data_IF_190255736274
#
_entry.id   IF_190255736274
#
_cell.length_a   1.000
_cell.length_b   1.000
_cell.length_c   1.000
_cell.angle_alpha   90.00
_cell.angle_beta   90.00
_cell.angle_gamma   90.00
#
_symmetry.space_group_name_H-M   'P 1'
#
loop_
_entity.id
_entity.type
_entity.pdbx_description
1 polymer ?
#
# COMPACT_ATOMS: atom_id res chain seq x y z
N UNK A 1 -5.28 -19.75 -18.57
CA UNK A 1 -5.97 -18.68 -20.09
C UNK A 1 -4.32 -17.82 -19.64
N UNK A 2 -4.02 -17.31 -20.86
CA UNK A 2 -2.65 -16.57 -21.51
C UNK A 2 -3.14 -15.30 -21.23
N UNK A 3 -3.10 -14.53 -20.73
CA UNK A 3 -3.74 -12.93 -20.67
C UNK A 3 -3.17 -12.67 -19.17
N UNK A 4 -2.92 -13.52 -18.57
CA UNK A 4 -1.74 -12.43 -17.77
C UNK A 4 -2.42 -11.47 -16.40
N UNK A 5 -3.96 -11.84 -16.59
CA UNK A 5 -4.14 -11.38 -15.37
C UNK A 5 -4.53 -11.84 -14.14
N UNK A 6 -4.20 -11.82 -13.32
CA UNK A 6 -3.89 -11.77 -11.84
C UNK A 6 -5.43 -12.50 -11.98
N UNK A 7 -5.62 -13.92 -11.55
CA UNK A 7 -6.71 -14.46 -11.14
C UNK A 7 -7.64 -13.45 -10.13
N UNK A 8 -9.09 -13.56 -10.02
CA UNK A 8 -10.06 -13.09 -9.52
C UNK A 8 -9.92 -13.79 -7.67
N UNK A 9 -8.65 -13.58 -7.05
CA UNK A 9 -8.97 -14.23 -6.08
C UNK A 9 -9.82 -13.02 -5.32
N UNK A 10 -10.20 -13.33 -4.18
CA UNK A 10 -10.84 -11.83 -3.15
C UNK A 10 -9.56 -11.07 -2.48
N UNK A 11 -9.64 -10.22 -3.04
CA UNK A 11 -8.79 -9.50 -2.85
C UNK A 11 -9.45 -8.49 -1.27
N UNK A 12 -8.90 -9.36 -0.27
CA UNK A 12 -9.17 -9.22 1.44
C UNK A 12 -8.96 -7.49 1.82
N UNK A 13 -10.05 -6.39 1.47
CA UNK A 13 -9.58 -5.00 2.36
C UNK A 13 -9.89 -5.62 3.70
N UNK A 14 -9.03 -5.19 4.87
CA UNK A 14 -9.03 -5.26 6.19
C UNK A 14 -8.71 -3.81 7.14
N UNK A 15 -9.08 -3.68 7.77
CA UNK A 15 -9.31 -2.42 8.42
C UNK A 15 -7.97 -2.75 9.37
N UNK A 16 -7.38 -2.03 9.46
CA UNK A 16 -5.95 -1.20 9.80
C UNK A 16 -5.56 -0.28 11.12
N UNK A 17 -5.63 -0.23 12.46
CA UNK A 17 -5.49 0.99 13.40
C UNK A 17 -3.83 0.91 12.81
N UNK A 18 -3.46 2.14 12.84
CA UNK A 18 -2.23 2.65 13.22
C UNK A 18 -2.30 4.25 13.72
N UNK A 19 -1.44 4.02 15.17
CA UNK A 19 -1.87 5.07 15.91
C UNK A 19 -3.44 5.62 16.29
N UNK A 20 -3.70 6.69 15.83
CA UNK A 20 -5.08 7.41 16.18
C UNK A 20 -5.24 7.10 14.88
N UNK A 21 -5.30 6.25 13.15
CA UNK A 21 -5.87 6.39 12.22
C UNK A 21 -6.30 4.86 11.93
N UNK A 22 -7.54 4.70 11.71
CA UNK A 22 -8.62 3.83 11.15
C UNK A 22 -8.26 3.86 9.74
N UNK A 23 -7.54 2.76 8.91
CA UNK A 23 -7.07 3.01 7.37
C UNK A 23 -8.18 1.54 7.07
N UNK A 24 -8.21 1.17 5.81
CA UNK A 24 -8.47 0.00 5.19
C UNK A 24 -7.68 -0.26 4.55
N UNK A 25 -7.12 -1.77 4.69
CA UNK A 25 -6.09 -1.73 3.83
C UNK A 25 -6.26 -2.89 2.37
N UNK A 26 -5.48 -3.55 2.05
CA UNK A 26 -5.20 -4.58 1.43
C UNK A 26 -4.13 -5.41 1.24
N UNK A 27 -3.56 -5.76 1.40
CA UNK A 27 -2.53 -6.44 1.83
C UNK A 27 -2.23 -7.70 0.81
N UNK A 28 -1.09 -7.72 -0.18
CA UNK A 28 -0.52 -8.52 -1.22
C UNK A 28 0.42 -9.60 -0.93
N UNK A 29 0.91 -10.98 -1.20
CA UNK A 29 2.46 -11.52 -1.03
C UNK A 29 2.23 -12.45 -2.29
N UNK A 30 3.34 -11.98 -2.91
CA UNK A 30 3.88 -12.69 -4.18
C UNK A 30 5.19 -12.86 -3.97
N UNK A 31 5.70 -12.86 -2.92
CA UNK A 31 7.41 -13.15 -2.50
C UNK A 31 8.19 -11.65 -2.31
N UNK A 32 7.41 -10.83 -2.59
CA UNK A 32 7.53 -9.01 -1.75
C UNK A 32 6.14 -8.47 -1.09
N UNK A 33 6.47 -8.65 0.31
CA UNK A 33 5.21 -8.20 0.90
C UNK A 33 4.71 -6.98 0.70
N UNK A 34 3.72 -6.77 0.34
CA UNK A 34 2.78 -5.61 -0.38
C UNK A 34 1.63 -5.20 0.33
N UNK A 35 1.17 -3.30 0.78
CA UNK A 35 0.13 -3.23 1.15
C UNK A 35 -0.35 -1.78 0.73
N UNK A 36 -1.80 -1.68 0.18
CA UNK A 36 -2.38 -1.14 -0.80
C UNK A 36 -3.23 -0.44 0.02
N UNK A 37 -2.99 1.66 0.27
CA UNK A 37 -3.90 1.73 1.30
C UNK A 37 -4.97 2.86 0.27
N UNK A 38 -5.81 2.68 -0.06
CA UNK A 38 -6.89 3.71 -1.09
C UNK A 38 -6.99 4.97 0.13
N UNK A 39 -6.73 6.09 -0.37
CA UNK A 39 -6.54 7.58 0.24
C UNK A 39 -7.35 8.73 -0.82
N UNK A 40 -7.88 9.23 0.30
CA UNK A 40 -8.03 10.97 -0.28
C UNK A 40 -7.29 11.02 -1.87
N UNK A 41 -6.20 11.72 -1.07
CA UNK A 41 -4.96 12.37 -1.65
C UNK A 41 -4.03 11.81 -1.35
N UNK A 42 -3.20 11.17 -2.22
CA UNK A 42 -1.80 10.56 -1.89
C UNK A 42 -0.88 11.90 -1.42
N UNK A 43 -0.20 11.94 -0.80
CA UNK A 43 0.91 13.19 -0.50
C UNK A 43 2.25 12.62 0.28
N UNK A 44 3.60 13.55 -0.53
CA UNK A 44 4.37 12.85 0.34
C UNK A 44 4.48 12.97 1.75
N UNK A 45 3.70 13.92 2.11
CA UNK A 45 3.77 14.08 4.05
C UNK A 45 2.65 12.92 4.44
N UNK A 46 1.86 12.31 3.73
CA UNK A 46 1.05 11.16 4.15
C UNK A 46 1.84 10.20 4.45
N UNK A 47 2.45 9.87 3.16
CA UNK A 47 3.37 8.64 3.06
C UNK A 47 4.73 8.83 3.81
N UNK A 48 5.37 9.54 3.92
CA UNK A 48 6.55 9.82 5.46
C UNK A 48 5.72 9.55 6.66
N UNK A 49 4.73 10.66 7.04
CA UNK A 49 4.05 9.86 8.33
C UNK A 49 3.34 8.83 8.27
N UNK A 50 2.61 8.04 7.64
CA UNK A 50 2.05 6.81 8.00
C UNK A 50 2.53 5.62 7.34
N UNK A 51 3.79 5.62 6.39
CA UNK A 51 4.47 5.00 5.77
C UNK A 51 5.08 3.82 6.74
N UNK A 52 5.78 4.33 7.18
CA UNK A 52 6.75 3.62 8.72
C UNK A 52 6.04 2.77 9.42
N UNK A 53 5.07 3.76 9.99
CA UNK A 53 3.58 3.09 10.77
C UNK A 53 3.44 1.51 10.80
N UNK A 54 2.69 1.49 9.17
CA UNK A 54 2.23 0.76 8.23
C UNK A 54 3.15 -0.47 8.05
N UNK A 55 4.21 0.17 7.45
CA UNK A 55 5.17 -0.84 7.06
C UNK A 55 6.31 -1.82 8.19
N UNK A 56 6.05 -1.11 9.43
CA UNK A 56 6.46 -2.10 10.68
C UNK A 56 5.10 -2.78 11.60
N UNK A 57 4.40 -2.00 10.75
CA UNK A 57 2.59 -2.56 11.77
C UNK A 57 2.79 -4.03 12.35
N UNK A 58 2.54 -4.69 13.48
CA UNK A 58 2.79 -6.25 13.75
C UNK A 58 2.08 -7.21 12.80
N UNK A 59 0.84 -6.61 12.43
CA UNK A 59 0.40 -7.20 11.39
C UNK A 59 1.25 -7.65 10.06
N UNK A 60 2.60 -7.08 10.25
CA UNK A 60 3.41 -7.68 9.04
C UNK A 60 4.63 -7.89 9.88
N UNK A 61 4.55 -9.54 9.98
CA UNK A 61 6.02 -9.45 10.83
C UNK A 61 7.59 -9.58 9.97
N UNK A 62 7.68 -9.65 8.78
CA UNK A 62 8.26 -9.37 7.52
C UNK A 62 8.66 -8.07 7.73
N UNK A 63 8.13 -7.33 7.73
CA UNK A 63 7.24 -5.96 7.66
C UNK A 63 6.97 -5.81 5.89
N UNK A 64 6.04 -4.73 5.55
CA UNK A 64 5.88 -4.23 4.25
C UNK A 64 6.25 -3.12 3.25
N UNK A 65 6.30 -3.33 2.06
CA UNK A 65 6.18 -1.89 0.97
C UNK A 65 4.69 -1.56 1.15
N UNK A 66 4.63 -0.23 1.55
CA UNK A 66 3.48 0.31 1.14
C UNK A 66 3.02 1.79 0.07
N UNK A 67 1.77 1.31 -0.85
CA UNK A 67 1.30 2.25 -1.48
C UNK A 67 -0.01 2.88 -1.17
N UNK A 68 0.40 4.39 -1.16
CA UNK A 68 -0.70 5.15 -0.90
C UNK A 68 -1.31 5.12 -2.40
N UNK A 69 -2.45 5.26 -2.39
CA UNK A 69 -3.42 5.40 -4.05
C UNK A 69 -4.23 6.18 -3.89
N UNK A 70 -4.88 6.43 -5.09
CA UNK A 70 -6.27 7.00 -5.12
C UNK A 70 -6.18 6.84 -7.03
N UNK A 71 -7.40 6.47 -7.12
CA UNK A 71 -8.35 6.33 -8.36
C UNK A 71 -8.34 7.71 -8.74
N UNK A 72 -7.94 8.18 -10.32
CA UNK A 72 -8.82 9.09 -10.76
C UNK A 72 -9.46 9.14 -12.20
N UNK A 73 -9.02 7.75 -12.80
CA UNK A 73 -9.83 7.38 -13.84
C UNK A 73 -9.12 5.58 -14.16
N UNK A 74 -9.87 5.01 -15.34
CA UNK A 74 -9.25 3.43 -15.59
C UNK A 74 -7.86 3.80 -15.52
N UNK A 75 -7.77 5.00 -16.70
CA UNK A 75 -6.21 4.57 -17.42
C UNK A 75 -5.13 5.67 -16.34
N UNK A 76 -5.36 6.03 -15.33
CA UNK A 76 -4.58 7.05 -14.26
C UNK A 76 -4.94 6.98 -12.81
N UNK A 77 -3.55 6.34 -12.31
CA UNK A 77 -3.67 6.53 -10.67
C UNK A 77 -2.59 7.66 -10.14
N UNK A 78 -2.68 8.08 -8.97
CA UNK A 78 -2.06 8.98 -8.44
C UNK A 78 -1.38 8.38 -7.11
N UNK A 79 -0.09 8.04 -6.75
CA UNK A 79 0.45 6.78 -5.83
C UNK A 79 1.61 7.86 -4.88
N UNK A 80 1.83 7.35 -3.74
CA UNK A 80 2.72 8.04 -3.41
C UNK A 80 3.21 6.26 -2.30
N UNK A 81 4.71 6.09 -2.45
CA UNK A 81 5.26 4.98 -2.01
C UNK A 81 6.55 5.01 -0.77
N UNK A 82 6.05 3.86 -0.04
CA UNK A 82 6.71 3.98 0.98
C UNK A 82 8.03 2.50 1.09
N UNK A 83 9.01 2.19 0.63
CA UNK A 83 9.69 1.18 0.77
C UNK A 83 10.28 0.88 2.26
N UNK A 84 9.74 -0.47 2.42
CA UNK A 84 10.56 -1.21 3.41
C UNK A 84 12.03 -1.46 3.68
N UNK A 85 12.78 -0.20 4.44
CA UNK A 85 14.39 -0.38 4.67
C UNK A 85 14.54 0.76 3.33
N UNK A 86 13.88 1.29 3.04
CA UNK A 86 14.63 2.57 2.25
C UNK A 86 13.90 3.85 2.44
N UNK A 87 12.78 3.41 3.07
CA UNK A 87 11.46 4.63 3.01
C UNK A 87 10.91 5.44 2.26
N UNK A 88 10.50 6.63 2.24
CA UNK A 88 9.79 7.47 1.19
C UNK A 88 10.61 7.29 -0.09
N UNK A 89 9.92 6.79 -1.26
CA UNK A 89 10.80 6.72 -2.37
C UNK A 89 9.95 8.24 -3.46
N UNK A 90 10.37 8.85 -4.22
CA UNK A 90 10.29 9.62 -5.01
C UNK A 90 9.72 9.16 -6.59
N UNK A 91 10.14 8.20 -6.84
CA UNK A 91 9.47 7.07 -7.92
C UNK A 91 9.81 5.76 -7.50
N UNK A 92 8.74 4.40 -7.93
CA UNK A 92 8.99 3.01 -7.60
C UNK A 92 8.22 2.69 -8.86
N UNK A 93 8.94 1.78 -9.57
CA UNK A 93 8.94 0.65 -10.61
C UNK A 93 7.99 -0.40 -10.55
#
# INVERSE_FOLDING_TARGET
DEDGTPAEGPTLSVPLTVGEHKLTVTALHNGNPHTVVPVAEPTPQLARSLGPLIAGHARFPSRTNVTFLRVVSRELLEIEVYERGAGYALASG
#
